data_IF_556759709046
#
_entry.id   IF_556759709046
#
_cell.length_a   1.000
_cell.length_b   1.000
_cell.length_c   1.000
_cell.angle_alpha   90.00
_cell.angle_beta   90.00
_cell.angle_gamma   90.00
#
_symmetry.space_group_name_H-M   'P 1'
#
loop_
_entity.id
_entity.type
_entity.pdbx_description
1 polymer ?
#
# COMPACT_ATOMS: atom_id res chain seq x y z
N UNK A 1 -5.35 -27.88 0.86
CA UNK A 1 -5.45 -26.02 0.84
C UNK A 1 -3.93 -25.54 0.77
N UNK A 2 -3.79 -24.85 -0.70
CA UNK A 2 -2.88 -24.40 -1.52
C UNK A 2 -2.01 -22.89 -0.36
N UNK A 3 -0.99 -23.66 0.09
CA UNK A 3 -0.45 -22.22 0.89
C UNK A 3 -0.18 -20.67 -0.49
N UNK A 4 -1.00 -20.24 0.32
CA UNK A 4 -0.71 -18.45 -0.46
C UNK A 4 0.80 -17.84 0.09
N UNK A 5 1.83 -17.85 -0.69
CA UNK A 5 2.87 -17.24 -0.49
C UNK A 5 2.27 -15.65 -0.64
N UNK A 6 2.82 -15.10 0.64
CA UNK A 6 2.09 -13.64 0.43
C UNK A 6 3.52 -12.97 1.11
N UNK A 7 4.32 -12.58 0.62
CA UNK A 7 5.31 -11.41 1.56
C UNK A 7 5.83 -10.10 1.33
N UNK A 8 5.47 -9.33 2.26
CA UNK A 8 5.01 -8.19 2.50
C UNK A 8 6.53 -7.50 3.15
N UNK A 9 7.03 -6.81 2.22
CA UNK A 9 8.51 -5.93 2.46
C UNK A 9 8.10 -4.42 3.00
N UNK A 10 8.98 -3.82 4.06
CA UNK A 10 8.77 -2.48 4.20
C UNK A 10 10.03 -2.28 4.64
N UNK A 11 10.09 -0.60 4.00
CA UNK A 11 11.64 0.01 3.16
C UNK A 11 11.03 1.70 3.88
N UNK A 12 11.00 2.02 5.33
CA UNK A 12 10.78 3.20 5.43
C UNK A 12 9.10 3.09 4.82
N UNK A 13 8.84 4.61 4.20
CA UNK A 13 7.84 4.89 3.66
C UNK A 13 7.15 4.04 2.42
N UNK A 14 8.26 2.85 1.85
CA UNK A 14 7.54 2.03 0.95
C UNK A 14 7.04 0.49 1.49
N UNK A 15 6.13 0.31 0.74
CA UNK A 15 5.68 -0.47 1.04
C UNK A 15 5.49 -1.58 -0.25
N UNK A 16 6.47 -3.10 -0.31
CA UNK A 16 6.17 -4.25 -1.43
C UNK A 16 5.85 -5.11 -1.14
N UNK A 17 4.73 -5.42 -1.74
CA UNK A 17 4.27 -7.05 -1.56
C UNK A 17 4.35 -7.74 -3.01
N UNK A 18 4.73 -9.06 -2.46
CA UNK A 18 5.31 -10.17 -3.01
C UNK A 18 4.42 -11.09 -3.10
N UNK A 19 3.98 -11.56 -3.76
CA UNK A 19 2.69 -12.71 -4.27
C UNK A 19 3.41 -14.17 -5.28
N UNK A 20 2.52 -15.56 -5.07
CA UNK A 20 2.80 -16.37 -5.87
C UNK A 20 3.17 -16.66 -7.18
N UNK A 21 3.27 -14.85 -8.14
CA UNK A 21 3.32 -15.09 -9.53
C UNK A 21 4.81 -13.68 -9.29
N UNK A 22 5.31 -13.23 -8.31
CA UNK A 22 6.26 -12.04 -7.78
C UNK A 22 5.54 -11.40 -7.25
N UNK A 23 6.28 -10.04 -8.14
CA UNK A 23 5.67 -8.22 -7.49
C UNK A 23 4.17 -8.40 -7.91
N UNK A 24 3.49 -8.00 -6.71
CA UNK A 24 1.98 -7.90 -6.86
C UNK A 24 1.71 -6.05 -6.94
N UNK A 25 2.52 -5.56 -6.04
CA UNK A 25 2.01 -4.17 -5.83
C UNK A 25 2.91 -3.65 -4.82
N UNK A 26 2.82 -2.18 -5.01
CA UNK A 26 3.64 -1.57 -3.94
C UNK A 26 3.15 -0.38 -3.20
N UNK A 27 3.46 0.26 -2.54
CA UNK A 27 2.68 1.76 -2.41
C UNK A 27 3.93 2.61 -1.40
N UNK A 28 3.23 3.88 -1.27
CA UNK A 28 4.31 4.84 -0.27
C UNK A 28 3.17 5.33 0.76
N UNK A 29 3.50 4.90 2.46
CA UNK A 29 3.43 5.69 2.88
C UNK A 29 4.16 6.82 3.52
N UNK A 30 3.93 8.61 3.67
CA UNK A 30 4.48 9.28 4.17
C UNK A 30 3.62 9.42 5.61
N UNK A 31 3.59 9.80 6.53
CA UNK A 31 2.97 10.34 7.39
C UNK A 31 1.61 9.35 7.12
N UNK A 32 0.57 11.07 7.14
CA UNK A 32 -0.69 10.71 7.06
C UNK A 32 -1.14 10.54 6.02
N UNK A 33 0.07 10.72 4.24
CA UNK A 33 -0.25 10.43 2.88
C UNK A 33 0.51 9.21 2.82
N UNK A 34 -0.82 8.84 1.79
CA UNK A 34 -0.48 7.01 1.43
C UNK A 34 -0.53 7.33 -0.31
N UNK A 35 -0.20 5.96 -0.93
CA UNK A 35 -0.58 5.78 -2.06
C UNK A 35 -0.21 4.73 -2.46
N UNK A 36 -1.21 4.06 -3.40
CA UNK A 36 -0.99 2.67 -3.68
C UNK A 36 -1.03 2.38 -5.39
N UNK A 37 0.06 1.76 -5.36
CA UNK A 37 0.34 1.55 -6.91
C UNK A 37 -0.93 0.41 -7.53
N UNK A 38 -1.15 -0.55 -6.92
CA UNK A 38 -2.83 -1.35 -7.41
C UNK A 38 -3.87 -0.66 -7.66
N UNK A 39 -4.18 0.02 -6.61
CA UNK A 39 -5.92 1.31 -6.91
C UNK A 39 -5.23 2.15 -7.45
N UNK A 40 -3.89 2.89 -7.57
CA UNK A 40 -3.38 3.91 -8.43
C UNK A 40 -3.82 5.02 -7.45
N UNK A 41 -4.23 5.09 -6.54
CA UNK A 41 -4.86 6.03 -5.77
C UNK A 41 -4.16 6.46 -4.50
N UNK A 42 -4.73 7.71 -4.21
CA UNK A 42 -3.50 8.28 -3.12
C UNK A 42 -4.79 8.77 -1.82
N UNK A 43 -4.05 8.61 -0.19
CA UNK A 43 -4.96 8.80 0.42
C UNK A 43 -4.22 9.96 1.60
N UNK A 44 -4.89 10.72 1.91
CA UNK A 44 -4.30 11.49 2.97
C UNK A 44 -5.22 11.83 4.43
N UNK A 45 -4.79 11.11 5.37
CA UNK A 45 -5.55 11.23 6.60
C UNK A 45 -6.24 12.78 6.87
N UNK A 46 -7.10 13.18 7.10
CA UNK A 46 -6.94 14.69 7.44
C UNK A 46 -7.66 14.28 9.14
N UNK A 47 -7.30 15.92 9.89
CA UNK A 47 -7.31 15.84 11.45
C UNK A 47 -9.25 15.25 11.90
N UNK A 48 -8.74 14.29 12.21
CA UNK A 48 -10.60 13.73 12.92
C UNK A 48 -10.95 12.47 12.23
N UNK A 49 -11.88 11.98 11.73
CA UNK A 49 -12.31 10.81 10.90
C UNK A 49 -12.66 11.19 9.54
N UNK A 50 -11.91 11.69 8.61
CA UNK A 50 -12.13 12.13 7.73
C UNK A 50 -10.76 11.43 6.82
N UNK A 51 -11.03 11.17 5.65
CA UNK A 51 -9.67 10.52 4.79
C UNK A 51 -10.05 11.27 3.23
N UNK A 52 -9.18 12.44 2.92
CA UNK A 52 -9.33 12.33 1.58
C UNK A 52 -8.70 10.89 0.40
N UNK A 53 -9.34 10.77 -0.31
CA UNK A 53 -8.98 10.09 -1.08
C UNK A 53 -8.86 10.43 -3.22
N UNK A 54 -7.51 10.56 -3.29
CA UNK A 54 -7.88 10.99 -4.98
C UNK A 54 -7.70 9.56 -5.92
N UNK A 55 -7.72 9.86 -7.03
CA UNK A 55 -7.38 8.92 -8.12
C UNK A 55 -6.50 9.22 -9.55
#
# INVERSE_FOLDING_TARGET
>A
MPVHFRKRMKFGPLIFNFGKSGFTSWGIKIGRWSWNSRTRAQRVDLPGPTSWSSR
#
